data_IF_568332054787
#
_entry.id   IF_568332054787
#
_cell.length_a   1.000
_cell.length_b   1.000
_cell.length_c   1.000
_cell.angle_alpha   90.00
_cell.angle_beta   90.00
_cell.angle_gamma   90.00
#
_symmetry.space_group_name_H-M   'P 1'
#
loop_
_entity.id
_entity.type
_entity.pdbx_description
1 polymer ?
#
# COMPACT_ATOMS: atom_id res chain seq x y z
N UNK A 1 10.30 2.91 -12.15
CA UNK A 1 9.88 3.94 -11.64
C UNK A 1 9.89 5.50 -11.95
N UNK A 2 11.33 5.46 -12.66
CA UNK A 2 11.95 6.94 -13.24
C UNK A 2 10.65 7.07 -14.47
N UNK A 3 10.29 6.30 -15.44
CA UNK A 3 9.96 6.58 -16.85
C UNK A 3 8.21 6.28 -16.97
N UNK A 4 7.49 6.40 -15.98
CA UNK A 4 6.28 6.10 -16.04
C UNK A 4 5.15 7.62 -15.87
N UNK A 5 4.96 8.63 -16.61
CA UNK A 5 4.76 9.94 -16.73
C UNK A 5 3.16 9.88 -16.00
N UNK A 6 2.23 9.22 -15.62
CA UNK A 6 1.33 8.69 -14.77
C UNK A 6 1.41 8.48 -12.91
N UNK A 7 1.96 8.00 -12.62
CA UNK A 7 2.48 7.65 -11.28
C UNK A 7 2.03 7.99 -10.62
N UNK A 8 0.95 8.21 -9.75
CA UNK A 8 0.99 9.33 -8.53
C UNK A 8 0.47 8.37 -7.44
N UNK A 9 1.19 8.82 -6.05
CA UNK A 9 1.16 8.06 -4.64
C UNK A 9 0.14 8.92 -4.31
N UNK A 10 -1.39 7.69 -3.96
CA UNK A 10 -2.25 8.11 -2.88
C UNK A 10 -1.79 7.92 -1.33
N UNK A 11 -2.19 8.46 -0.68
CA UNK A 11 -1.49 8.25 1.08
C UNK A 11 -2.45 8.57 1.67
N UNK A 12 -2.61 7.92 2.74
CA UNK A 12 -3.68 7.58 3.70
C UNK A 12 -2.74 8.49 4.97
N UNK A 13 -3.05 9.41 5.18
CA UNK A 13 -3.24 9.93 6.75
C UNK A 13 -1.89 9.78 7.26
N UNK A 14 -0.49 10.72 6.99
CA UNK A 14 -0.17 11.82 8.25
C UNK A 14 0.61 12.52 6.93
N UNK A 15 0.46 13.94 7.01
CA UNK A 15 0.45 14.93 5.80
C UNK A 15 1.94 15.20 6.06
N UNK A 16 2.74 15.86 6.78
CA UNK A 16 3.82 16.00 7.14
C UNK A 16 4.71 15.14 7.20
N UNK A 17 4.52 14.01 7.82
CA UNK A 17 5.41 12.40 7.63
C UNK A 17 5.09 12.20 6.14
N UNK A 18 4.18 12.01 5.34
CA UNK A 18 4.50 11.47 4.04
C UNK A 18 5.26 11.76 3.40
N UNK A 19 4.85 13.54 3.78
CA UNK A 19 5.55 14.61 2.30
C UNK A 19 7.19 14.33 2.96
N UNK A 20 7.35 14.86 3.65
CA UNK A 20 8.79 14.58 4.25
C UNK A 20 9.76 13.35 4.10
N UNK A 21 8.76 12.03 4.43
CA UNK A 21 9.12 10.96 3.38
C UNK A 21 9.63 10.30 2.09
N UNK A 22 8.32 11.12 1.72
CA UNK A 22 8.92 10.73 0.26
C UNK A 22 9.85 11.56 -0.57
N UNK A 23 9.98 13.30 -0.18
CA UNK A 23 11.17 13.83 -0.20
C UNK A 23 12.44 13.26 0.12
N UNK A 24 12.59 12.77 1.26
CA UNK A 24 14.21 12.04 1.44
C UNK A 24 14.30 10.67 0.65
N UNK A 25 13.54 9.88 0.13
CA UNK A 25 13.82 8.51 -0.10
C UNK A 25 13.52 8.83 -1.55
N UNK A 26 12.26 9.46 -2.27
CA UNK A 26 11.99 9.26 -3.73
C UNK A 26 12.53 10.88 -4.68
N UNK A 27 12.71 12.07 -3.90
CA UNK A 27 12.93 12.74 -4.31
C UNK A 27 11.62 13.81 -4.22
N UNK A 28 12.28 15.74 -4.57
CA UNK A 28 11.34 16.48 -4.61
C UNK A 28 10.25 16.38 -5.83
N UNK A 29 10.85 15.71 -6.70
CA UNK A 29 9.96 15.71 -8.40
C UNK A 29 8.48 14.79 -7.51
N UNK A 30 8.41 13.73 -6.79
CA UNK A 30 8.06 12.98 -6.60
C UNK A 30 6.65 13.80 -5.15
N UNK A 31 7.18 14.35 -4.73
CA UNK A 31 5.99 15.50 -3.95
C UNK A 31 5.16 15.83 -4.54
N UNK A 32 4.90 16.65 -5.55
CA UNK A 32 4.49 16.76 -6.32
C UNK A 32 3.54 15.82 -7.19
N UNK A 33 3.96 15.22 -7.15
CA UNK A 33 2.52 13.92 -7.63
C UNK A 33 1.80 13.24 -6.14
N UNK A 34 1.95 13.20 -5.19
CA UNK A 34 1.15 13.02 -4.33
C UNK A 34 -0.14 13.64 -4.07
N UNK A 35 -1.50 12.51 -4.18
CA UNK A 35 -2.68 13.02 -3.72
C UNK A 35 -2.94 12.32 -2.74
N UNK A 36 -3.30 13.69 -1.72
CA UNK A 36 -3.79 13.26 -0.83
C UNK A 36 -5.53 13.45 -0.24
N UNK A 37 -6.07 12.36 -0.32
CA UNK A 37 -7.62 12.24 -0.32
C UNK A 37 -7.99 10.88 0.82
N UNK A 38 -9.31 11.10 1.57
CA UNK A 38 -9.74 9.89 2.13
C UNK A 38 -10.23 8.54 1.11
N UNK A 39 -10.37 9.28 -0.02
CA UNK A 39 -11.25 8.68 -0.71
C UNK A 39 -10.67 8.47 -2.24
N UNK A 40 -10.08 7.24 -2.43
CA UNK A 40 -9.00 6.81 -3.47
C UNK A 40 -10.17 6.86 -4.81
N UNK A 41 -11.65 6.39 -4.69
CA UNK A 41 -12.51 5.82 -5.79
C UNK A 41 -12.71 7.47 -6.95
N UNK A 42 -12.49 8.83 -6.68
CA UNK A 42 -12.54 9.47 -7.25
C UNK A 42 -11.21 9.77 -7.96
N UNK A 43 -9.73 9.66 -7.65
CA UNK A 43 -9.09 9.78 -8.26
C UNK A 43 -8.75 8.86 -9.74
N UNK A 44 -8.80 9.31 -10.94
CA UNK A 44 -9.05 8.87 -11.92
C UNK A 44 -7.39 8.36 -12.35
N UNK A 45 -7.30 7.34 -12.80
CA UNK A 45 -5.56 6.41 -12.92
C UNK A 45 -6.10 4.81 -13.79
N UNK A 46 -5.26 4.30 -14.72
CA UNK A 46 -5.09 3.14 -14.86
C UNK A 46 -5.06 1.96 -13.98
N UNK A 47 -4.38 1.98 -12.76
CA UNK A 47 -3.88 1.26 -11.95
C UNK A 47 -4.18 1.63 -10.55
N UNK A 48 -4.71 0.96 -9.60
CA UNK A 48 -3.90 1.31 -8.10
C UNK A 48 -3.54 0.34 -7.53
N UNK A 49 -2.35 0.26 -6.94
CA UNK A 49 -1.79 -0.38 -6.02
C UNK A 49 -2.28 -0.38 -4.62
N UNK A 50 -2.33 -0.69 -3.96
CA UNK A 50 -3.18 -0.76 -1.96
C UNK A 50 -3.41 -2.19 -1.92
N UNK A 51 -2.78 -1.74 -0.10
CA UNK A 51 -2.84 -3.27 0.57
C UNK A 51 -4.09 -3.18 1.33
N UNK A 52 -5.02 -2.48 0.99
CA UNK A 52 -6.73 -2.36 1.20
C UNK A 52 -7.17 -3.57 0.50
N UNK A 53 -8.18 -4.62 1.19
CA UNK A 53 -8.43 -5.97 0.43
C UNK A 53 -9.76 -4.84 -0.76
N UNK A 54 -10.44 -4.32 -0.05
CA UNK A 54 -11.48 -3.51 -0.66
C UNK A 54 -11.74 -1.95 -0.73
N UNK A 55 -12.07 -1.35 -1.81
CA UNK A 55 -11.41 -0.18 -1.78
C UNK A 55 -12.95 1.00 -2.07
N UNK A 56 -13.60 1.42 -1.46
CA UNK A 56 -14.86 2.52 -1.32
C UNK A 56 -15.14 3.16 -0.96
N UNK A 57 -16.00 4.11 -1.93
CA UNK A 57 -15.81 5.53 -1.80
C UNK A 57 -17.54 6.15 -2.38
N UNK A 58 -16.92 7.24 -2.94
CA UNK A 58 -18.82 8.07 -3.78
C UNK A 58 -18.55 7.73 -4.89
N UNK A 59 -17.62 7.14 -5.59
CA UNK A 59 -17.39 6.47 -7.14
C UNK A 59 -17.55 5.05 -6.47
N UNK A 60 -18.78 4.61 -7.26
CA UNK A 60 -18.66 3.50 -7.60
C UNK A 60 -18.47 2.23 -8.65
N UNK A 61 -18.05 2.93 -9.16
CA UNK A 61 -16.92 2.36 -10.26
C UNK A 61 -15.96 2.94 -10.83
N UNK A 62 -15.00 2.73 -9.67
CA UNK A 62 -13.27 3.60 -10.15
C UNK A 62 -12.93 2.92 -11.27
N UNK A 63 -11.80 4.08 -12.32
CA UNK A 63 -11.58 4.13 -13.71
C UNK A 63 -10.24 2.59 -13.36
N UNK A 64 -9.87 3.46 -12.18
CA UNK A 64 -8.66 1.82 -11.93
C UNK A 64 -8.78 0.59 -11.92
N UNK A 65 -8.35 -0.21 -12.06
CA UNK A 65 -7.99 -1.53 -12.00
C UNK A 65 -7.46 -1.37 -10.37
N UNK A 66 -8.09 -2.36 -9.40
CA UNK A 66 -7.58 -2.46 -7.99
C UNK A 66 -6.48 -3.98 -8.38
N UNK A 67 -5.24 -3.36 -8.16
CA UNK A 67 -4.30 -4.93 -7.78
C UNK A 67 -3.26 -4.73 -5.87
N UNK A 68 -3.96 -5.58 -5.33
CA UNK A 68 -4.39 -5.95 -4.27
C UNK A 68 -2.37 -6.46 -4.31
N UNK A 69 -1.52 -4.86 -2.97
CA UNK A 69 -0.26 -5.18 -2.73
C UNK A 69 -0.32 -6.70 -1.38
N UNK A 70 0.77 -7.28 -1.27
CA UNK A 70 0.59 -8.09 -0.26
C UNK A 70 1.18 -7.93 0.75
N UNK A 71 0.49 -7.91 1.59
CA UNK A 71 0.94 -7.49 3.34
C UNK A 71 0.46 -8.01 4.61
N UNK A 72 0.70 -8.39 5.39
CA UNK A 72 1.08 -9.46 6.59
C UNK A 72 -0.64 -9.94 6.87
N UNK A 73 -1.47 -8.92 6.95
CA UNK A 73 -3.06 -8.72 6.99
C UNK A 73 -3.87 -8.97 6.30
N UNK A 74 -3.27 -9.55 4.76
CA UNK A 74 -4.43 -9.68 3.75
C UNK A 74 -3.84 -11.06 2.82
N UNK A 75 -2.58 -11.22 2.90
CA UNK A 75 -1.72 -12.38 2.34
C UNK A 75 -2.91 -13.74 2.55
N UNK A 76 -3.48 -14.21 3.25
CA UNK A 76 -4.85 -15.30 3.27
C UNK A 76 -5.86 -15.49 2.57
N UNK A 77 -6.44 -13.82 2.18
CA UNK A 77 -7.25 -14.02 1.31
C UNK A 77 -6.97 -14.39 0.06
N UNK A 78 -7.69 -14.97 -0.67
CA UNK A 78 -7.98 -15.50 -2.06
C UNK A 78 -9.28 -14.66 -2.90
N UNK A 79 -8.36 -14.32 -3.96
CA UNK A 79 -8.93 -12.86 -4.86
C UNK A 79 -9.47 -13.88 -5.96
N UNK A 80 -10.89 -13.74 -6.26
CA UNK A 80 -11.31 -14.68 -7.53
C UNK A 80 -11.48 -13.71 -8.69
N UNK A 81 -11.01 -14.51 -9.76
CA UNK A 81 -10.68 -13.73 -11.25
C UNK A 81 -11.90 -12.43 -11.34
N UNK A 82 -11.68 -11.14 -11.93
CA UNK A 82 -10.61 -10.91 -12.33
C UNK A 82 -9.44 -10.70 -11.87
N UNK A 83 -9.15 -10.43 -10.27
CA UNK A 83 -8.52 -9.44 -8.84
C UNK A 83 -7.28 -10.18 -9.44
N UNK A 84 -6.44 -9.04 -9.32
CA UNK A 84 -4.63 -9.57 -9.32
C UNK A 84 -4.25 -9.06 -8.22
N UNK A 85 -2.78 -9.53 -7.83
CA UNK A 85 -2.39 -9.57 -6.55
C UNK A 85 -1.13 -9.57 -7.15
N UNK A 86 -0.12 -8.10 -6.35
CA UNK A 86 1.57 -7.81 -6.12
C UNK A 86 1.94 -9.01 -4.76
N UNK A 87 2.76 -9.25 -4.87
CA UNK A 87 3.25 -10.13 -4.38
C UNK A 87 4.84 -9.30 -3.71
N UNK A 88 5.46 -8.47 -4.12
CA UNK A 88 6.40 -7.97 -4.03
C UNK A 88 6.70 -6.79 -4.80
N UNK A 89 7.95 -6.11 -4.70
CA UNK A 89 8.40 -4.69 -5.66
C UNK A 89 9.72 -5.22 -6.00
N UNK A 90 9.93 -6.69 -5.85
CA UNK A 90 11.37 -6.91 -6.73
C UNK A 90 11.23 -7.52 -8.17
N UNK A 91 12.13 -7.84 -8.59
CA UNK A 91 11.70 -7.66 -10.27
C UNK A 91 11.32 -8.76 -10.50
N UNK A 92 11.53 -10.07 -9.39
CA UNK A 92 10.79 -11.92 -9.44
C UNK A 92 9.02 -11.42 -8.86
N UNK A 93 8.92 -10.04 -9.26
CA UNK A 93 7.34 -9.35 -8.44
C UNK A 93 6.69 -10.57 -9.99
N UNK A 94 7.49 -10.18 -11.26
CA UNK A 94 6.89 -11.17 -12.63
C UNK A 94 7.02 -12.72 -12.47
N UNK A 95 7.84 -13.49 -11.69
CA UNK A 95 8.24 -14.54 -11.14
C UNK A 95 8.90 -14.25 -9.92
N UNK A 96 8.42 -15.25 -9.01
CA UNK A 96 8.98 -15.21 -7.83
C UNK A 96 8.66 -16.63 -7.13
N UNK A 97 9.84 -17.27 -7.37
CA UNK A 97 9.71 -18.59 -6.29
C UNK A 97 10.18 -18.02 -4.92
N UNK A 98 9.50 -18.63 -4.06
CA UNK A 98 10.57 -19.46 -2.80
C UNK A 98 11.57 -18.53 -2.28
N UNK A 99 10.88 -17.38 -1.36
CA UNK A 99 12.04 -16.98 -0.03
C UNK A 99 11.58 -16.35 1.09
N UNK A 100 10.01 -16.74 1.59
CA UNK A 100 9.73 -16.90 2.88
C UNK A 100 9.43 -18.08 3.16
N UNK A 101 10.31 -18.25 3.71
CA UNK A 101 10.65 -19.99 4.55
C UNK A 101 11.44 -19.32 6.11
N UNK A 102 10.68 -19.72 6.55
CA UNK A 102 10.66 -19.72 8.35
C UNK A 102 12.83 -19.53 8.60
N UNK A 103 13.13 -18.61 9.05
CA UNK A 103 14.40 -19.05 9.95
C UNK A 103 14.37 -18.45 11.47
N UNK A 104 13.56 -19.73 12.43
CA UNK A 104 13.79 -19.67 13.49
C UNK A 104 15.38 -19.42 13.73
N UNK A 105 16.06 -18.21 14.15
CA UNK A 105 16.93 -17.92 15.07
C UNK A 105 17.06 -16.46 15.16
N UNK A 106 18.06 -16.35 15.99
CA UNK A 106 18.05 -14.63 17.01
C UNK A 106 19.12 -13.94 15.94
N UNK A 107 18.17 -12.82 15.63
CA UNK A 107 19.03 -12.17 14.78
C UNK A 107 18.97 -10.35 15.60
N UNK A 108 19.99 -9.61 15.76
CA UNK A 108 19.85 -8.50 17.02
C UNK A 108 18.52 -6.94 17.07
N UNK A 109 18.32 -6.76 17.83
CA UNK A 109 16.83 -6.53 18.22
C UNK A 109 17.07 -4.71 17.53
N UNK A 110 15.66 -4.82 16.68
CA UNK A 110 15.57 -3.79 16.30
C UNK A 110 14.21 -3.02 17.69
N UNK A 111 13.98 -2.31 17.54
CA UNK A 111 13.04 -1.82 18.79
C UNK A 111 11.49 -2.43 18.35
N UNK A 112 10.94 -3.02 19.22
CA UNK A 112 9.65 -3.15 19.04
C UNK A 112 8.74 -2.33 19.29
N UNK A 113 7.94 -1.61 18.31
CA UNK A 113 7.01 -0.89 18.47
C UNK A 113 5.79 -1.37 18.47
N UNK A 114 5.36 -1.86 19.34
CA UNK A 114 4.01 -2.30 20.48
C UNK A 114 3.20 -1.12 19.66
N UNK A 115 2.26 -1.67 18.91
CA UNK A 115 0.97 -1.62 18.07
C UNK A 115 -0.26 -1.63 19.06
N UNK A 116 -0.27 -0.67 19.81
CA UNK A 116 -0.94 -0.26 20.85
C UNK A 116 -2.84 -0.49 19.62
N UNK A 117 -3.53 -1.57 19.82
CA UNK A 117 -4.77 -1.34 20.19
C UNK A 117 -5.35 0.00 20.09
N UNK A 118 -5.71 0.77 20.02
CA UNK A 118 -6.67 2.02 20.53
C UNK A 118 -8.30 1.31 20.53
N UNK A 119 -7.98 0.75 21.86
CA UNK A 119 -9.77 0.72 22.47
C UNK A 119 -10.47 1.42 22.42
N UNK A 120 -11.54 1.95 21.52
CA UNK A 120 -12.66 3.03 21.89
C UNK A 120 -13.41 2.72 22.90
N UNK A 121 -13.63 4.02 23.47
CA UNK A 121 -14.46 3.96 25.10
C UNK A 121 -16.23 3.67 24.46
N UNK A 122 -16.51 2.80 25.26
CA UNK A 122 -18.14 2.64 25.18
C UNK A 122 -18.89 3.76 26.08
N UNK A 123 -19.68 4.16 24.94
CA UNK A 123 -20.68 5.07 25.85
C UNK A 123 -21.53 4.63 26.53
N UNK A 124 -21.44 5.36 28.23
CA UNK A 124 -22.56 4.92 28.96
C UNK A 124 -23.10 5.93 29.35
#
# INVERSE_FOLDING_TARGET
>A
FQDLPHFHLTVNKSCFFSYKWVEKHLGPEFVERIILTRDKTVVAADLLFDDKDTIQGAEPRPSWEHILFTCCHNRHLQLPAPRRRLRSWSREGMLCSSHCQETTGPSPAMPRRHCHRRDQPEKK
#
